data_IF_686800782714
#
_entry.id   IF_686800782714
#
_cell.length_a   1.000
_cell.length_b   1.000
_cell.length_c   1.000
_cell.angle_alpha   90.00
_cell.angle_beta   90.00
_cell.angle_gamma   90.00
#
_symmetry.space_group_name_H-M   'P 1'
#
loop_
_entity.id
_entity.type
_entity.pdbx_description
1 polymer ?
#
# COMPACT_ATOMS: atom_id res chain seq x y z
N UNK A 1 -54.75 -13.61 -32.08
CA UNK A 1 -53.93 -14.59 -31.67
C UNK A 1 -52.50 -13.49 -31.39
N UNK A 2 -52.69 -13.02 -30.33
CA UNK A 2 -51.60 -12.33 -30.02
C UNK A 2 -51.62 -11.96 -28.03
N UNK A 3 -52.74 -12.46 -27.44
CA UNK A 3 -53.19 -12.73 -26.56
C UNK A 3 -52.11 -13.95 -25.45
N UNK A 4 -51.72 -14.96 -26.31
CA UNK A 4 -51.21 -16.48 -25.41
C UNK A 4 -49.89 -16.04 -25.20
N UNK A 5 -49.02 -15.37 -26.35
CA UNK A 5 -47.40 -14.61 -26.07
C UNK A 5 -47.07 -14.02 -24.80
N UNK A 6 -48.02 -13.43 -24.08
CA UNK A 6 -47.84 -12.31 -23.70
C UNK A 6 -48.27 -13.51 -21.82
N UNK A 7 -49.12 -14.19 -22.13
CA UNK A 7 -49.13 -15.36 -20.69
C UNK A 7 -48.22 -15.84 -20.43
N UNK A 8 -47.63 -16.66 -21.45
CA UNK A 8 -46.60 -17.70 -21.08
C UNK A 8 -45.50 -16.60 -20.44
N UNK A 9 -45.00 -15.02 -20.96
CA UNK A 9 -44.25 -14.34 -20.34
C UNK A 9 -44.35 -14.22 -18.53
N UNK A 10 -45.53 -13.81 -18.49
CA UNK A 10 -45.73 -13.38 -17.02
C UNK A 10 -45.59 -14.76 -16.38
N UNK A 11 -46.05 -16.12 -16.96
CA UNK A 11 -46.16 -16.93 -15.71
C UNK A 11 -44.45 -17.57 -15.51
N UNK A 12 -43.99 -17.57 -16.66
CA UNK A 12 -42.43 -17.96 -16.27
C UNK A 12 -41.95 -16.72 -15.76
N UNK A 13 -41.98 -15.68 -15.18
CA UNK A 13 -41.69 -14.78 -14.74
C UNK A 13 -41.85 -14.90 -13.00
N UNK A 14 -42.90 -15.87 -12.91
CA UNK A 14 -43.66 -16.02 -11.46
C UNK A 14 -42.96 -17.37 -10.70
N UNK A 15 -42.84 -18.25 -11.77
CA UNK A 15 -41.72 -19.66 -11.37
C UNK A 15 -40.56 -19.77 -10.74
N UNK A 16 -40.02 -18.37 -11.18
CA UNK A 16 -38.68 -18.36 -10.66
C UNK A 16 -38.81 -17.27 -9.45
N UNK A 17 -39.88 -17.36 -9.06
CA UNK A 17 -40.24 -16.48 -7.49
C UNK A 17 -41.35 -17.21 -6.92
N UNK A 18 -40.40 -17.71 -5.76
CA UNK A 18 -40.26 -18.88 -4.77
C UNK A 18 -40.93 -20.68 -5.15
N UNK A 19 -40.02 -21.35 -5.07
CA UNK A 19 -39.99 -22.09 -3.87
C UNK A 19 -38.97 -23.20 -4.38
N UNK A 20 -37.29 -23.31 -3.28
CA UNK A 20 -36.95 -24.40 -2.40
C UNK A 20 -36.55 -23.25 -1.45
N UNK A 21 -37.14 -23.61 -0.31
CA UNK A 21 -36.58 -23.44 0.97
C UNK A 21 -35.10 -24.16 1.10
N UNK A 22 -33.62 -23.53 0.84
CA UNK A 22 -32.71 -23.83 1.41
C UNK A 22 -32.04 -22.78 2.50
N UNK A 23 -32.68 -23.25 4.06
CA UNK A 23 -31.67 -22.57 4.90
C UNK A 23 -30.47 -21.84 4.62
N UNK A 24 -30.66 -20.95 4.25
CA UNK A 24 -29.68 -19.82 3.98
C UNK A 24 -29.99 -18.88 5.11
N UNK A 25 -28.68 -18.95 5.91
CA UNK A 25 -28.73 -18.17 7.07
C UNK A 25 -29.12 -16.53 7.22
N UNK A 26 -30.60 -15.80 7.67
CA UNK A 26 -30.80 -15.00 7.51
C UNK A 26 -29.50 -13.38 6.93
N UNK A 27 -29.47 -13.87 5.47
CA UNK A 27 -28.44 -12.44 4.94
C UNK A 27 -29.18 -11.28 5.46
N UNK A 28 -28.69 -10.75 6.54
CA UNK A 28 -28.92 -9.52 6.84
C UNK A 28 -28.69 -8.39 5.70
N UNK A 29 -29.74 -8.00 5.61
CA UNK A 29 -29.96 -6.50 4.55
C UNK A 29 -28.71 -5.64 5.16
N UNK A 30 -27.68 -5.41 4.89
CA UNK A 30 -26.71 -4.54 4.99
C UNK A 30 -27.53 -3.18 4.98
N UNK A 31 -28.24 -2.91 6.00
CA UNK A 31 -28.91 -1.92 6.14
C UNK A 31 -27.75 -0.87 6.06
N UNK A 32 -27.78 0.42 4.81
CA UNK A 32 -27.34 1.06 5.24
C UNK A 32 -27.03 2.41 6.51
N UNK A 33 -27.01 1.57 7.53
CA UNK A 33 -26.89 2.46 9.03
C UNK A 33 -26.01 2.13 9.81
N UNK A 34 -24.86 1.74 9.13
CA UNK A 34 -23.66 1.58 10.23
C UNK A 34 -22.35 2.41 9.13
N UNK A 35 -22.40 3.44 9.01
CA UNK A 35 -20.93 4.22 8.50
C UNK A 35 -19.77 3.70 9.26
N UNK A 36 -20.19 3.63 10.51
CA UNK A 36 -18.99 3.38 11.57
C UNK A 36 -18.61 1.47 10.90
N UNK A 37 -19.42 0.58 10.38
CA UNK A 37 -18.91 -0.89 10.22
C UNK A 37 -18.03 -0.31 8.73
N UNK A 38 -18.55 0.55 7.72
CA UNK A 38 -17.98 0.79 6.84
C UNK A 38 -16.36 1.31 6.70
N UNK A 39 -16.24 2.48 8.10
CA UNK A 39 -15.35 3.02 8.10
C UNK A 39 -13.83 2.16 8.99
N UNK A 40 -14.93 1.41 9.94
CA UNK A 40 -14.32 -0.35 10.67
C UNK A 40 -13.33 -1.07 9.34
N UNK A 41 -14.46 -1.37 8.47
CA UNK A 41 -13.53 -2.44 7.14
C UNK A 41 -12.48 -1.05 6.55
N UNK A 42 -12.76 -0.05 6.28
CA UNK A 42 -11.83 0.97 5.20
C UNK A 42 -10.53 0.65 6.43
N UNK A 43 -10.67 1.06 7.38
CA UNK A 43 -8.98 0.76 8.84
C UNK A 43 -8.19 -0.19 9.36
N UNK A 44 -9.30 -1.57 8.61
CA UNK A 44 -8.63 -2.99 8.35
C UNK A 44 -7.87 -3.43 7.11
N UNK A 45 -8.87 -3.26 6.27
CA UNK A 45 -8.44 -3.12 4.91
C UNK A 45 -6.96 -2.90 4.14
N UNK A 46 -6.18 -3.47 4.60
CA UNK A 46 -4.78 -3.29 4.14
C UNK A 46 -4.18 -2.89 2.67
N UNK A 47 -3.51 -2.11 2.66
CA UNK A 47 -3.46 -1.72 0.63
C UNK A 47 -1.83 -1.59 0.61
N UNK A 48 -1.27 -1.51 -0.41
CA UNK A 48 0.09 -1.55 -0.77
C UNK A 48 0.56 -0.16 -0.34
N UNK A 49 1.50 0.01 0.26
CA UNK A 49 1.97 1.70 0.55
C UNK A 49 2.99 2.24 -0.67
N UNK A 50 2.78 3.28 -0.96
CA UNK A 50 3.73 3.88 -2.13
C UNK A 50 4.90 4.67 -1.72
N UNK A 51 5.81 4.82 -2.25
CA UNK A 51 6.78 5.61 -1.90
C UNK A 51 7.69 6.24 -3.47
N UNK A 52 8.11 7.10 -2.98
CA UNK A 52 8.71 7.97 -3.90
C UNK A 52 10.32 8.69 -3.50
N UNK A 53 11.25 8.69 -4.09
CA UNK A 53 12.36 9.89 -3.72
C UNK A 53 12.27 10.82 -4.37
N UNK A 54 12.63 11.73 -3.49
CA UNK A 54 13.06 13.16 -4.52
C UNK A 54 14.56 13.61 -3.72
N UNK A 55 15.30 13.89 -4.79
CA UNK A 55 16.48 14.51 -4.95
C UNK A 55 16.77 16.01 -4.87
N UNK A 56 16.97 16.62 -3.52
CA UNK A 56 17.16 18.04 -3.42
C UNK A 56 18.45 18.35 -4.07
N UNK A 57 19.64 17.34 -4.28
CA UNK A 57 21.15 17.68 -4.12
C UNK A 57 20.89 18.22 -5.71
N UNK A 58 22.38 18.88 -6.05
CA UNK A 58 23.25 18.95 -7.13
C UNK A 58 23.89 18.11 -8.06
N UNK A 59 23.83 16.82 -7.20
CA UNK A 59 24.60 15.76 -7.43
C UNK A 59 23.61 14.28 -7.83
N UNK A 60 23.83 13.61 -8.85
CA UNK A 60 22.88 12.28 -8.82
C UNK A 60 22.95 11.29 -7.92
N UNK A 61 21.88 10.83 -7.36
CA UNK A 61 21.91 9.71 -5.91
C UNK A 61 21.29 8.71 -6.92
N UNK A 62 22.10 7.46 -6.03
CA UNK A 62 21.22 5.99 -6.09
C UNK A 62 20.54 5.62 -4.42
N UNK A 63 19.97 5.30 -5.17
CA UNK A 63 18.26 4.72 -3.67
C UNK A 63 18.07 3.46 -4.08
N UNK A 64 18.08 2.58 -2.68
CA UNK A 64 17.09 1.05 -2.22
C UNK A 64 16.83 1.13 -0.99
N UNK A 65 15.64 -0.14 -1.39
CA UNK A 65 15.18 -0.19 -0.12
C UNK A 65 15.45 -1.61 0.44
N UNK A 66 16.18 -2.37 1.09
CA UNK A 66 16.02 -3.97 1.36
C UNK A 66 15.42 -4.61 2.38
N UNK A 67 14.77 -5.70 2.33
CA UNK A 67 14.49 -6.16 3.12
C UNK A 67 15.13 -6.90 4.41
N UNK A 68 16.60 -6.61 4.12
CA UNK A 68 17.36 -7.22 5.31
C UNK A 68 18.91 -6.45 5.52
N UNK A 69 18.98 -6.36 6.68
CA UNK A 69 20.09 -5.59 7.51
C UNK A 69 21.67 -5.15 6.83
N UNK A 70 22.04 -6.20 6.07
CA UNK A 70 23.10 -6.22 5.34
C UNK A 70 23.19 -5.04 4.03
N UNK A 71 21.99 -5.36 3.42
CA UNK A 71 21.21 -4.38 2.46
C UNK A 71 22.53 -4.95 1.15
N UNK A 72 22.04 -6.45 1.12
CA UNK A 72 22.79 -7.34 -0.03
C UNK A 72 21.17 -7.71 -0.71
N UNK A 73 21.56 -7.24 -2.54
CA UNK A 73 20.52 -7.42 -2.96
C UNK A 73 20.14 -9.41 -2.95
N UNK A 74 21.51 -10.28 -3.13
CA UNK A 74 21.27 -11.83 -3.35
C UNK A 74 20.64 -12.19 -2.11
N UNK A 75 20.62 -11.62 -1.47
CA UNK A 75 19.91 -12.27 -0.12
C UNK A 75 18.95 -13.17 -0.60
N UNK A 76 18.87 -13.99 0.70
CA UNK A 76 17.44 -14.74 0.19
C UNK A 76 16.70 -13.56 0.87
N UNK A 77 15.06 -13.82 0.25
CA UNK A 77 14.11 -12.88 0.39
C UNK A 77 13.41 -13.22 1.79
N UNK A 78 13.39 -12.39 2.89
CA UNK A 78 12.66 -12.43 3.93
C UNK A 78 11.46 -13.23 4.03
N UNK A 79 10.66 -13.04 3.10
CA UNK A 79 9.24 -13.88 2.69
C UNK A 79 9.16 -14.15 1.37
N UNK A 80 8.94 -15.70 0.57
CA UNK A 80 8.50 -16.23 -0.21
C UNK A 80 7.85 -15.16 -1.54
N UNK A 81 8.13 -15.39 -2.51
CA UNK A 81 7.88 -14.09 -3.15
C UNK A 81 7.70 -12.66 -3.30
N UNK A 82 7.99 -12.36 -2.65
CA UNK A 82 8.53 -10.65 -2.30
C UNK A 82 10.01 -10.57 -2.83
N UNK A 83 10.17 -9.24 -3.32
CA UNK A 83 11.05 -8.74 -3.57
C UNK A 83 12.48 -8.47 -2.28
N UNK A 84 13.98 -8.32 -2.46
CA UNK A 84 14.41 -8.67 -1.73
C UNK A 84 15.07 -7.51 -1.43
N UNK A 85 14.98 -6.68 -2.23
CA UNK A 85 15.87 -4.83 -2.87
C UNK A 85 14.75 -4.07 -3.68
N UNK A 86 14.40 -3.10 -3.38
CA UNK A 86 13.62 -1.80 -4.55
C UNK A 86 14.17 -0.54 -4.64
N UNK A 87 14.95 -1.20 -5.46
CA UNK A 87 16.08 0.10 -6.05
C UNK A 87 15.31 0.48 -7.06
N UNK A 88 15.48 1.67 -6.94
CA UNK A 88 14.87 3.25 -7.33
C UNK A 88 16.22 4.04 -8.56
N UNK A 89 16.92 3.47 -8.51
CA UNK A 89 18.38 3.08 -9.81
C UNK A 89 18.86 4.72 -9.34
N UNK A 90 19.45 5.75 -10.44
CA UNK A 90 20.05 6.83 -10.84
C UNK A 90 18.95 7.36 -10.81
N UNK A 91 18.83 8.62 -9.91
CA UNK A 91 18.08 9.91 -9.48
C UNK A 91 18.80 10.96 -10.37
N UNK A 92 18.73 11.80 -11.06
CA UNK A 92 19.57 13.10 -11.89
C UNK A 92 19.37 13.86 -10.29
N UNK A 93 19.87 14.92 -10.19
CA UNK A 93 19.78 16.33 -9.58
C UNK A 93 18.89 16.74 -9.62
N UNK A 94 18.15 17.67 -8.78
CA UNK A 94 16.72 18.21 -8.52
C UNK A 94 15.65 17.55 -8.94
N UNK A 95 15.85 16.39 -8.83
CA UNK A 95 14.33 15.40 -9.39
C UNK A 95 13.93 14.42 -8.94
N UNK A 96 12.88 13.23 -9.10
CA UNK A 96 12.22 12.66 -8.49
C UNK A 96 11.97 11.17 -9.03
N UNK A 97 12.68 10.46 -8.27
CA UNK A 97 12.32 9.05 -9.13
C UNK A 97 10.70 8.55 -9.48
N UNK A 98 10.79 7.45 -10.24
CA UNK A 98 9.44 6.96 -10.27
C UNK A 98 8.74 6.21 -8.90
N UNK A 99 7.05 6.45 -8.39
CA UNK A 99 6.68 6.21 -7.36
C UNK A 99 7.06 4.49 -7.78
N UNK A 100 7.46 4.06 -6.87
CA UNK A 100 7.25 2.49 -6.56
C UNK A 100 6.21 2.28 -5.37
N UNK A 101 5.53 0.95 -5.59
CA UNK A 101 4.65 0.33 -4.96
C UNK A 101 5.37 -0.69 -4.19
N UNK A 102 5.17 -0.58 -2.63
CA UNK A 102 5.76 -1.53 -1.08
C UNK A 102 4.61 -2.34 -0.89
N UNK A 103 4.72 -3.70 -1.27
CA UNK A 103 3.80 -4.57 -0.69
C UNK A 103 3.74 -5.16 0.53
N UNK A 104 3.76 -3.96 1.37
CA UNK A 104 3.88 -4.13 2.77
C UNK A 104 2.89 -4.94 3.31
N UNK A 105 1.48 -5.11 2.53
CA UNK A 105 0.48 -5.39 3.59
C UNK A 105 0.71 -7.31 3.28
N UNK A 106 1.94 -8.04 2.73
CA UNK A 106 1.96 -9.28 2.38
C UNK A 106 3.20 -9.68 3.56
N UNK A 107 3.32 -8.53 4.68
CA UNK A 107 4.34 -8.94 5.62
C UNK A 107 4.12 -9.46 6.69
N UNK A 108 3.76 -10.14 7.57
CA UNK A 108 3.47 -10.22 8.58
C UNK A 108 3.33 -9.41 9.85
N UNK A 109 2.18 -9.06 10.38
CA UNK A 109 2.42 -8.02 11.69
C UNK A 109 2.83 -8.40 12.87
N UNK A 110 3.77 -7.12 13.13
CA UNK A 110 4.32 -7.36 14.64
C UNK A 110 3.40 -7.12 15.74
N UNK A 111 2.97 -7.94 16.43
CA UNK A 111 1.85 -7.64 17.92
C UNK A 111 2.28 -6.80 18.33
N UNK A 112 3.38 -6.57 18.68
CA UNK A 112 4.36 -5.73 20.23
C UNK A 112 4.45 -4.42 19.67
N UNK A 113 3.91 -4.44 17.99
CA UNK A 113 4.15 -2.82 17.52
C UNK A 113 2.76 -1.79 18.45
N UNK A 114 3.46 -0.68 18.31
CA UNK A 114 2.40 0.25 19.02
C UNK A 114 1.35 0.69 18.07
N UNK A 115 1.40 0.34 16.45
CA UNK A 115 0.51 0.55 15.62
C UNK A 115 -0.13 -0.72 15.81
N UNK A 116 -0.19 -1.75 16.32
CA UNK A 116 -1.19 -2.61 16.05
C UNK A 116 -0.71 -3.74 14.89
N UNK A 117 0.78 -3.51 14.57
CA UNK A 117 1.23 -4.51 13.59
C UNK A 117 1.19 -3.81 12.44
N UNK A 118 1.07 -2.71 12.18
CA UNK A 118 1.19 -2.21 10.65
C UNK A 118 2.54 -1.72 10.41
N UNK A 119 3.07 -1.72 11.19
CA UNK A 119 5.01 -1.34 11.24
C UNK A 119 5.46 -2.30 10.53
N UNK A 120 6.34 -2.19 8.97
CA UNK A 120 7.23 -3.45 8.60
C UNK A 120 8.74 -2.71 8.96
N UNK A 121 9.59 -3.40 9.06
CA UNK A 121 11.28 -2.79 9.49
C UNK A 121 11.56 -2.94 7.92
N UNK A 122 12.37 -2.28 7.36
CA UNK A 122 13.02 -2.34 6.37
C UNK A 122 14.07 -1.88 6.27
N UNK A 123 15.40 -1.65 5.63
CA UNK A 123 16.33 -0.70 5.77
C UNK A 123 16.43 -0.26 4.38
N UNK A 124 17.32 1.24 4.63
CA UNK A 124 17.13 1.91 3.27
C UNK A 124 18.47 2.04 3.03
N UNK A 125 19.47 3.00 2.10
CA UNK A 125 20.15 2.99 1.38
C UNK A 125 19.96 3.72 0.66
N UNK A 126 21.35 5.01 0.92
CA UNK A 126 21.32 6.22 -0.72
C UNK A 126 22.95 5.85 -1.30
N UNK A 127 23.78 5.79 -1.74
CA UNK A 127 24.69 5.64 -2.85
C UNK A 127 25.36 4.39 -2.01
N UNK A 128 26.36 4.29 -2.02
CA UNK A 128 27.63 3.46 -1.35
C UNK A 128 27.22 3.52 0.26
N UNK A 129 26.32 4.60 1.30
CA UNK A 129 26.39 4.85 1.95
C UNK A 129 25.90 3.64 3.51
N UNK A 130 25.82 4.02 4.52
CA UNK A 130 25.49 3.08 5.90
C UNK A 130 23.96 2.45 5.79
N UNK A 131 24.06 0.94 6.01
CA UNK A 131 22.79 0.44 5.58
C UNK A 131 21.62 0.72 6.82
N UNK A 132 20.72 1.51 7.02
CA UNK A 132 20.10 2.54 8.04
C UNK A 132 18.39 1.75 8.05
N UNK A 133 18.53 1.66 9.15
CA UNK A 133 16.97 0.55 9.60
C UNK A 133 15.62 1.54 9.30
N UNK A 134 14.44 1.38 9.44
CA UNK A 134 13.46 1.97 9.01
C UNK A 134 12.39 1.11 8.84
N UNK A 135 11.67 2.03 9.50
CA UNK A 135 9.98 1.34 9.52
C UNK A 135 8.58 1.99 8.79
N UNK A 136 8.19 1.30 7.97
CA UNK A 136 7.08 2.12 6.96
C UNK A 136 5.94 1.44 7.99
N UNK A 137 4.98 2.38 7.94
CA UNK A 137 3.23 1.75 8.06
C UNK A 137 2.73 1.21 6.76
N UNK A 138 1.92 0.14 6.86
CA UNK A 138 1.28 -0.21 5.89
C UNK A 138 -0.08 0.66 6.08
N UNK A 139 0.17 0.87 4.67
CA UNK A 139 -1.68 2.13 4.18
C UNK A 139 -2.66 1.27 4.21
N UNK A 140 -3.84 1.46 5.05
CA UNK A 140 -5.36 1.17 4.66
C UNK A 140 -6.49 1.93 3.87
N UNK A 141 -7.12 1.27 3.46
CA UNK A 141 -8.44 1.89 2.73
C UNK A 141 -8.78 3.37 2.94
N UNK A 142 -8.87 3.60 4.46
CA UNK A 142 -9.46 4.89 4.81
C UNK A 142 -8.12 5.84 4.96
N UNK A 143 -7.02 5.35 5.27
CA UNK A 143 -5.58 6.82 5.18
C UNK A 143 -4.50 6.47 4.02
N UNK A 144 -4.64 5.57 3.17
CA UNK A 144 -4.09 5.69 1.87
C UNK A 144 -2.72 6.11 1.97
N UNK A 145 -1.79 6.00 2.85
CA UNK A 145 -0.68 6.69 3.12
C UNK A 145 0.54 6.51 1.95
N UNK A 146 1.35 7.25 1.74
CA UNK A 146 2.94 6.91 1.06
C UNK A 146 3.74 8.01 1.71
N UNK A 147 4.49 7.22 1.28
CA UNK A 147 5.85 8.22 1.45
C UNK A 147 6.62 8.89 0.66
N UNK A 148 7.33 10.37 1.05
CA UNK A 148 8.60 10.75 0.27
C UNK A 148 9.73 10.68 0.72
N UNK A 149 10.33 10.26 0.24
CA UNK A 149 12.14 10.06 0.62
C UNK A 149 12.92 10.86 0.37
N UNK A 150 12.90 12.41 1.37
CA UNK A 150 13.65 13.21 0.40
C UNK A 150 15.76 12.90 0.86
N UNK A 151 16.03 13.32 -0.07
CA UNK A 151 17.65 13.19 -0.08
C UNK A 151 17.75 14.84 0.04
N UNK A 152 18.10 15.22 1.26
CA UNK A 152 18.28 16.97 1.51
C UNK A 152 19.84 16.57 1.38
N UNK A 153 20.11 18.35 0.59
CA UNK A 153 21.17 18.79 0.50
C UNK A 153 21.78 18.74 1.53
N UNK A 154 23.52 18.37 1.37
CA UNK A 154 24.39 18.16 2.66
C UNK A 154 24.09 18.86 3.64
N UNK A 155 23.61 19.09 4.72
CA UNK A 155 23.20 20.20 6.04
C UNK A 155 24.62 20.58 6.69
N UNK A 156 24.46 21.64 6.72
CA UNK A 156 26.24 22.22 7.25
C UNK A 156 26.25 22.19 8.76
N UNK A 157 25.09 21.30 9.56
CA UNK A 157 25.17 20.73 10.59
C UNK A 157 24.73 19.38 10.70
N UNK A 158 25.78 18.22 11.00
CA UNK A 158 25.67 16.81 10.70
C UNK A 158 24.65 16.14 11.63
N UNK A 159 23.78 17.02 12.06
CA UNK A 159 22.93 16.69 13.36
C UNK A 159 21.61 15.73 12.75
N UNK A 160 21.33 16.00 11.42
CA UNK A 160 20.38 15.39 11.22
C UNK A 160 21.11 14.21 9.66
N UNK A 161 20.30 13.47 9.46
CA UNK A 161 20.56 12.25 8.54
C UNK A 161 20.48 13.39 7.05
N UNK A 162 21.33 12.95 6.18
CA UNK A 162 21.20 13.70 5.18
C UNK A 162 19.71 13.54 4.22
N UNK A 163 19.26 12.91 5.03
CA UNK A 163 17.83 12.71 4.00
C UNK A 163 16.56 12.17 5.04
N UNK A 164 15.36 12.44 4.74
CA UNK A 164 13.99 12.21 5.90
C UNK A 164 13.13 11.57 5.07
N UNK A 165 12.74 10.34 5.24
CA UNK A 165 11.12 9.93 4.63
C UNK A 165 9.97 10.58 5.31
N UNK A 166 9.51 11.17 5.13
CA UNK A 166 7.91 11.33 5.59
C UNK A 166 6.81 11.01 5.24
N UNK A 167 5.78 10.82 5.79
CA UNK A 167 4.64 10.36 5.21
C UNK A 167 3.68 11.56 4.33
N UNK A 168 3.19 11.02 2.97
CA UNK A 168 2.67 11.65 2.55
C UNK A 168 0.74 11.36 1.56
N UNK A 169 0.47 12.05 1.78
CA UNK A 169 -0.69 11.58 0.89
C UNK A 169 -0.40 11.73 -0.89
N UNK A 170 -0.54 10.81 -1.43
CA UNK A 170 0.12 10.28 -2.83
C UNK A 170 -1.48 10.96 -3.69
N UNK A 171 -1.09 11.84 -4.58
CA UNK A 171 -2.18 11.79 -5.59
C UNK A 171 -2.13 11.11 -6.95
N UNK A 172 -2.45 10.39 -7.19
CA UNK A 172 -2.61 9.96 -8.38
C UNK A 172 -2.18 10.45 -9.80
N UNK A 173 -1.42 9.94 -10.30
CA UNK A 173 0.18 10.76 -11.53
C UNK A 173 -0.81 11.37 -12.79
N UNK A 174 -1.69 10.86 -12.51
CA UNK A 174 -2.97 11.57 -13.61
C UNK A 174 -3.52 12.42 -13.17
N UNK A 175 -3.35 13.53 -11.93
CA UNK A 175 -3.78 14.67 -11.31
C UNK A 175 -2.65 15.52 -11.06
N UNK A 176 -1.58 15.37 -11.19
CA UNK A 176 -0.17 16.42 -11.28
C UNK A 176 -0.38 17.29 -12.41
#
# INVERSE_FOLDING_TARGET
>A
MYIYKNLIRFVLFLSFVSCENLNKPKEDKITQDRYEDLFWLGTTLRMNTVIRVDNQRDVPVTAAIYDNSACDPNATPKYPGLPVVYDFGTIPPHSKSPVKTLPLTSYPTDPNDWTGGRLVPFYVRINLASCQRNSFLVSTSSDQIGYIWQVIRDSPTAFHNNYEIRRAVFIPPDME
#
